data_IF_767372591234
#
_entry.id   IF_767372591234
#
_cell.length_a   1.000
_cell.length_b   1.000
_cell.length_c   1.000
_cell.angle_alpha   90.00
_cell.angle_beta   90.00
_cell.angle_gamma   90.00
#
_symmetry.space_group_name_H-M   'P 1'
#
loop_
_entity.id
_entity.type
_entity.pdbx_description
1 polymer ?
#
# COMPACT_ATOMS: atom_id res chain seq x y z
N UNK A 1 25.25 -18.48 0.22
CA UNK A 1 26.16 -19.50 -1.02
C UNK A 1 27.18 -18.79 -1.93
N UNK A 2 28.37 -19.36 -1.68
CA UNK A 2 29.09 -18.86 -2.61
C UNK A 2 29.54 -19.33 -4.17
N UNK A 3 29.14 -19.12 -5.57
CA UNK A 3 28.64 -19.42 -6.62
C UNK A 3 30.31 -19.64 -7.31
N UNK A 4 30.32 -20.73 -7.78
CA UNK A 4 31.68 -21.18 -8.61
C UNK A 4 31.80 -20.55 -10.00
N UNK A 5 30.45 -20.58 -10.78
CA UNK A 5 30.46 -20.13 -11.44
C UNK A 5 30.24 -18.38 -11.97
N UNK A 6 30.98 -18.27 -13.40
CA UNK A 6 31.59 -17.10 -14.28
C UNK A 6 30.30 -16.21 -13.97
N UNK A 7 29.15 -16.85 -13.93
CA UNK A 7 27.60 -15.97 -14.15
C UNK A 7 26.91 -16.32 -12.77
N UNK A 8 27.16 -15.60 -11.37
CA UNK A 8 26.76 -15.85 -10.19
C UNK A 8 25.16 -14.85 -10.26
N UNK A 9 24.15 -15.85 -9.90
CA UNK A 9 22.72 -15.58 -10.23
C UNK A 9 22.61 -15.93 -8.64
N UNK A 10 21.66 -15.17 -8.20
CA UNK A 10 20.64 -15.54 -6.94
C UNK A 10 19.49 -16.55 -7.18
N UNK A 11 20.02 -17.81 -6.77
CA UNK A 11 18.96 -18.76 -6.68
C UNK A 11 18.34 -19.06 -4.98
N UNK A 12 16.78 -19.17 -5.51
CA UNK A 12 16.15 -19.17 -4.11
C UNK A 12 14.88 -20.45 -4.40
N UNK A 13 14.25 -20.89 -3.49
CA UNK A 13 13.18 -22.31 -3.87
C UNK A 13 12.84 -21.76 -2.64
N UNK A 14 10.97 -21.81 -3.43
CA UNK A 14 9.62 -21.72 -2.62
C UNK A 14 9.20 -22.69 -2.67
N UNK A 15 9.14 -23.88 -2.01
CA UNK A 15 8.08 -24.83 -1.95
C UNK A 15 6.70 -24.97 -2.58
N UNK A 16 6.09 -25.23 -3.32
CA UNK A 16 5.20 -24.71 -4.05
C UNK A 16 3.41 -25.27 -2.35
N UNK A 17 3.89 -26.10 -1.90
CA UNK A 17 2.92 -26.25 -0.60
C UNK A 17 3.24 -25.31 0.62
N UNK A 18 4.23 -24.36 0.57
CA UNK A 18 4.37 -22.98 1.79
C UNK A 18 4.52 -22.65 0.95
N UNK A 19 4.07 -22.16 -0.35
CA UNK A 19 3.98 -20.47 -1.33
C UNK A 19 3.26 -19.65 -0.52
N UNK A 20 3.06 -18.57 0.21
CA UNK A 20 2.05 -17.59 0.69
C UNK A 20 2.24 -16.43 0.20
N UNK A 21 1.33 -15.65 0.47
CA UNK A 21 1.48 -14.10 -0.37
C UNK A 21 2.24 -13.75 0.83
N UNK A 22 3.13 -12.67 0.79
CA UNK A 22 4.07 -12.29 1.37
C UNK A 22 5.17 -11.40 0.49
N UNK A 23 6.32 -11.17 1.46
CA UNK A 23 6.92 -10.15 0.86
C UNK A 23 8.59 -10.66 1.60
N UNK A 24 9.69 -10.40 0.65
CA UNK A 24 11.09 -10.67 1.74
C UNK A 24 12.15 -9.34 0.90
N UNK A 25 12.57 -8.99 1.81
CA UNK A 25 14.29 -8.44 1.27
C UNK A 25 15.41 -9.04 1.34
N UNK A 26 16.06 -9.24 0.50
CA UNK A 26 17.37 -10.12 0.75
C UNK A 26 18.34 -9.41 -0.12
N UNK A 27 19.53 -9.43 0.38
CA UNK A 27 20.47 -8.66 -0.21
C UNK A 27 21.51 -9.69 0.01
N UNK A 28 22.88 -9.23 -1.06
CA UNK A 28 23.96 -9.61 -1.14
C UNK A 28 25.36 -8.83 -0.34
N UNK A 29 26.15 -9.76 -0.24
CA UNK A 29 26.79 -9.39 1.11
C UNK A 29 28.62 -9.38 0.33
N UNK A 30 29.57 -8.14 0.39
CA UNK A 30 31.01 -9.06 -0.28
C UNK A 30 31.62 -9.52 1.14
N UNK A 31 32.78 -10.39 0.48
CA UNK A 31 33.79 -11.13 1.88
C UNK A 31 33.83 -10.01 2.69
N UNK A 32 33.74 -9.15 3.04
CA UNK A 32 33.64 -7.79 4.70
C UNK A 32 32.39 -7.96 4.70
N UNK A 33 31.39 -8.71 4.57
CA UNK A 33 30.37 -8.64 5.24
C UNK A 33 29.27 -7.15 4.67
N UNK A 34 29.65 -6.25 3.62
CA UNK A 34 29.17 -5.19 3.24
C UNK A 34 28.18 -5.49 2.81
N UNK A 35 26.95 -4.88 2.70
CA UNK A 35 26.07 -5.12 1.68
C UNK A 35 26.01 -4.44 0.44
N UNK A 36 25.81 -4.94 -0.75
CA UNK A 36 26.45 -4.37 -2.04
C UNK A 36 24.65 -4.27 -2.80
N UNK A 37 24.06 -4.90 -2.74
CA UNK A 37 22.56 -5.15 -2.79
C UNK A 37 21.59 -5.82 -2.77
N UNK A 38 20.13 -5.45 -3.16
CA UNK A 38 19.00 -5.88 -2.57
C UNK A 38 18.14 -5.78 -3.04
N UNK A 39 17.25 -6.90 -3.10
CA UNK A 39 15.99 -6.83 -3.81
C UNK A 39 14.60 -7.07 -3.11
N UNK A 40 13.39 -6.28 -3.27
CA UNK A 40 12.02 -6.80 -2.69
C UNK A 40 11.59 -7.92 -3.77
N UNK A 41 11.22 -9.06 -2.90
CA UNK A 41 10.39 -10.12 -3.42
C UNK A 41 9.24 -10.16 -3.07
N UNK A 42 8.42 -9.74 -4.30
CA UNK A 42 6.56 -9.33 -3.94
C UNK A 42 6.02 -11.09 -3.89
N UNK A 43 5.37 -11.64 -3.61
CA UNK A 43 4.68 -12.75 -3.32
C UNK A 43 3.28 -12.60 -3.65
N UNK A 44 2.31 -12.42 -4.40
CA UNK A 44 1.29 -11.77 -4.93
C UNK A 44 0.29 -12.56 -5.49
N UNK A 45 -0.83 -12.17 -5.67
CA UNK A 45 -1.95 -13.41 -6.69
C UNK A 45 -1.56 -12.89 -7.54
N UNK A 46 -1.84 -13.74 -8.83
CA UNK A 46 -1.99 -13.41 -10.35
C UNK A 46 -2.35 -12.03 -10.74
N UNK A 47 -3.24 -11.48 -10.32
CA UNK A 47 -4.48 -10.38 -10.17
C UNK A 47 -3.63 -9.27 -10.06
N UNK A 48 -2.84 -9.33 -8.97
CA UNK A 48 -1.91 -7.95 -8.41
C UNK A 48 -2.05 -6.82 -9.47
N UNK A 49 -1.28 -7.46 -10.14
CA UNK A 49 -0.45 -6.50 -11.50
C UNK A 49 -1.44 -5.99 -12.32
N UNK A 50 -3.10 -7.00 -12.35
CA UNK A 50 -3.85 -6.55 -13.60
C UNK A 50 -3.89 -4.88 -13.14
N UNK A 51 -4.69 -4.11 -14.38
CA UNK A 51 -4.55 -2.87 -14.49
C UNK A 51 -6.05 -2.42 -14.31
N UNK A 52 -5.77 -1.24 -13.39
CA UNK A 52 -7.28 -0.60 -13.70
C UNK A 52 -7.14 0.94 -14.29
N UNK A 53 -7.52 1.32 -15.78
CA UNK A 53 -7.86 2.25 -16.04
C UNK A 53 -8.21 3.62 -15.18
N UNK A 54 -7.54 4.58 -14.80
CA UNK A 54 -8.21 6.25 -13.98
C UNK A 54 -7.68 7.17 -14.93
N UNK A 55 -8.54 8.23 -14.79
CA UNK A 55 -8.48 9.61 -15.36
C UNK A 55 -8.17 10.84 -14.42
N UNK A 56 -7.04 11.61 -14.47
CA UNK A 56 -7.22 12.73 -13.86
C UNK A 56 -7.66 13.81 -14.21
N UNK A 57 -7.85 14.96 -13.43
CA UNK A 57 -8.59 16.05 -13.66
C UNK A 57 -8.45 16.86 -15.41
N UNK A 58 -7.14 16.67 -16.34
CA UNK A 58 -7.16 16.90 -17.44
C UNK A 58 -7.13 15.67 -18.33
N UNK A 59 -8.15 14.77 -17.82
CA UNK A 59 -8.46 13.16 -18.85
C UNK A 59 -7.75 12.40 -19.42
N UNK A 60 -6.01 12.89 -18.20
CA UNK A 60 -4.80 12.00 -18.90
C UNK A 60 -5.21 10.24 -18.54
N UNK A 61 -4.96 9.51 -19.04
CA UNK A 61 -5.53 7.96 -18.66
C UNK A 61 -4.05 7.83 -18.03
N UNK A 62 -4.30 6.70 -16.38
CA UNK A 62 -3.00 6.05 -15.97
C UNK A 62 -3.93 4.64 -15.77
N UNK A 63 -3.04 3.74 -16.01
CA UNK A 63 -2.94 2.06 -15.52
C UNK A 63 -2.68 2.03 -14.30
N UNK A 64 -3.62 2.16 -13.13
CA UNK A 64 -2.74 1.34 -12.10
C UNK A 64 -2.70 0.03 -11.75
N UNK A 65 -1.48 -0.54 -10.91
CA UNK A 65 -1.73 -1.53 -10.62
C UNK A 65 -2.90 -2.08 -9.60
N UNK A 66 -3.84 -3.39 -9.65
CA UNK A 66 -4.97 -3.45 -8.66
C UNK A 66 -4.56 -3.01 -7.25
N UNK A 67 -3.49 -3.61 -6.58
CA UNK A 67 -2.90 -3.50 -5.64
C UNK A 67 -1.63 -2.72 -5.39
N UNK A 68 -1.52 -2.02 -4.11
CA UNK A 68 -0.38 -1.35 -4.23
C UNK A 68 0.93 -2.36 -3.65
N UNK A 69 2.40 -1.90 -4.43
CA UNK A 69 3.34 -2.64 -4.09
C UNK A 69 3.53 -3.63 -2.93
N UNK A 70 4.16 -4.58 -2.70
CA UNK A 70 3.76 -5.38 -1.96
C UNK A 70 2.46 -5.53 -0.66
N UNK A 71 1.42 -5.59 -1.15
CA UNK A 71 0.39 -5.45 -0.91
C UNK A 71 0.61 -7.25 -0.24
N UNK A 72 -0.29 -7.88 1.27
CA UNK A 72 -0.69 -8.92 1.75
C UNK A 72 -1.84 -8.92 2.65
N UNK A 73 -2.65 -9.83 2.08
CA UNK A 73 -3.43 -10.54 3.35
C UNK A 73 -2.98 -10.96 4.06
N UNK A 74 -3.33 -11.13 5.24
CA UNK A 74 -3.03 -11.60 6.71
C UNK A 74 -4.21 -12.59 7.01
N UNK A 75 -5.41 -11.73 7.00
CA UNK A 75 -6.36 -12.67 7.33
C UNK A 75 -7.44 -11.94 6.85
N UNK A 76 -8.47 -12.44 6.36
CA UNK A 76 -9.45 -12.14 5.71
C UNK A 76 -10.65 -13.63 6.05
N UNK A 77 -11.55 -12.96 6.46
CA UNK A 77 -12.58 -13.63 6.98
C UNK A 77 -14.28 -12.47 6.90
N UNK A 78 -14.66 -13.31 6.11
CA UNK A 78 -15.75 -12.53 5.53
C UNK A 78 -17.21 -13.13 6.42
N UNK A 79 -18.01 -12.62 6.95
CA UNK A 79 -19.19 -13.06 7.45
C UNK A 79 -20.39 -13.20 6.48
N UNK A 80 -20.70 -14.99 6.94
CA UNK A 80 -21.76 -15.36 5.88
C UNK A 80 -23.09 -14.28 5.22
N UNK A 81 -22.77 -12.97 6.31
CA UNK A 81 -23.61 -12.86 5.59
C UNK A 81 -24.03 -11.30 6.39
N UNK A 82 -24.03 -10.26 4.98
CA UNK A 82 -23.43 -8.32 5.39
C UNK A 82 -24.01 -7.68 5.87
N UNK A 83 -25.96 -8.00 6.13
CA UNK A 83 -27.30 -7.08 6.65
C UNK A 83 -27.43 -8.28 7.53
N UNK A 84 -28.02 -7.60 8.82
CA UNK A 84 -28.73 -7.63 10.06
C UNK A 84 -30.06 -8.57 9.47
N UNK A 85 -30.37 -9.80 10.32
CA UNK A 85 -31.07 -10.36 9.93
C UNK A 85 -32.18 -10.50 11.48
N UNK A 86 -33.46 -10.53 10.67
CA UNK A 86 -34.30 -10.41 12.41
C UNK A 86 -35.34 -11.97 11.95
N UNK A 87 -35.57 -12.48 12.98
CA UNK A 87 -36.31 -13.80 12.47
C UNK A 87 -37.62 -13.25 14.10
N UNK A 88 -38.51 -13.36 13.57
CA UNK A 88 -39.73 -13.22 14.33
C UNK A 88 -40.88 -14.41 14.73
N UNK A 89 -40.47 -14.67 15.85
CA UNK A 89 -41.17 -16.28 16.71
C UNK A 89 -42.19 -15.59 17.30
N UNK A 90 -43.73 -16.53 16.70
CA UNK A 90 -44.98 -16.42 17.12
C UNK A 90 -45.33 -17.76 18.29
N UNK A 91 -45.24 -17.75 19.50
CA UNK A 91 -45.72 -18.60 20.20
C UNK A 91 -47.29 -18.48 20.55
N UNK A 92 -47.98 -19.70 20.14
CA UNK A 92 -48.80 -19.73 20.91
C UNK A 92 -49.74 -20.74 21.31
N UNK A 93 -50.66 -20.51 22.75
CA UNK A 93 -50.85 -22.06 23.06
C UNK A 93 -51.67 -22.63 22.62
N UNK A 94 -51.59 -24.24 22.53
CA UNK A 94 -52.70 -25.04 21.39
C UNK A 94 -54.39 -24.98 22.40
N UNK A 95 -54.10 -24.81 23.45
CA UNK A 95 -55.54 -25.01 24.27
C UNK A 95 -55.40 -23.18 25.49
N UNK A 96 -56.58 -22.61 25.35
CA UNK A 96 -57.11 -21.21 26.39
C UNK A 96 -57.57 -21.86 27.27
N UNK A 97 -57.04 -20.96 28.77
CA UNK A 97 -57.89 -20.85 29.42
C UNK A 97 -59.00 -19.90 29.77
N UNK A 98 -60.44 -21.12 29.63
CA UNK A 98 -61.66 -20.25 29.50
C UNK A 98 -61.53 -20.01 27.74
N UNK A 99 -60.54 -20.44 27.09
CA UNK A 99 -60.94 -20.16 25.31
C UNK A 99 -60.16 -19.28 24.99
N UNK A 100 -59.37 -18.57 25.68
CA UNK A 100 -58.63 -16.86 25.74
C UNK A 100 -57.21 -18.15 25.09
N UNK A 101 -56.68 -18.28 23.99
CA UNK A 101 -55.50 -18.21 23.79
C UNK A 101 -54.35 -17.03 23.82
N UNK A 102 -53.62 -17.46 24.52
CA UNK A 102 -52.17 -16.63 24.65
C UNK A 102 -51.27 -16.87 23.74
N UNK A 103 -50.40 -15.96 23.44
CA UNK A 103 -49.43 -16.12 22.36
C UNK A 103 -48.45 -14.73 22.81
N UNK A 104 -47.07 -15.51 22.74
CA UNK A 104 -46.27 -14.40 23.17
C UNK A 104 -45.29 -14.12 21.17
N UNK A 105 -44.48 -13.03 21.43
CA UNK A 105 -43.74 -12.38 19.86
C UNK A 105 -42.45 -12.53 20.57
N UNK A 106 -41.11 -13.02 20.12
CA UNK A 106 -39.94 -12.86 20.46
C UNK A 106 -39.27 -12.42 19.02
N UNK A 107 -38.27 -11.44 18.86
CA UNK A 107 -37.53 -11.50 18.28
C UNK A 107 -36.04 -12.03 17.99
N UNK A 108 -35.54 -12.58 17.16
CA UNK A 108 -33.56 -12.93 17.11
C UNK A 108 -33.64 -12.29 16.25
N UNK A 109 -32.64 -11.55 16.54
CA UNK A 109 -31.82 -10.03 16.13
C UNK A 109 -30.09 -10.85 15.65
N UNK A 110 -30.27 -11.70 14.70
CA UNK A 110 -28.81 -11.76 14.06
C UNK A 110 -28.16 -11.19 13.43
N UNK A 111 -27.06 -10.13 14.21
CA UNK A 111 -26.13 -9.03 13.56
C UNK A 111 -24.98 -9.84 12.96
N UNK A 112 -24.53 -9.65 11.84
CA UNK A 112 -23.34 -10.00 10.82
C UNK A 112 -22.49 -10.44 12.16
N UNK A 113 -21.49 -11.40 11.58
CA UNK A 113 -20.08 -11.16 12.53
C UNK A 113 -19.62 -10.56 11.86
N UNK A 114 -18.07 -10.08 12.87
CA UNK A 114 -17.02 -9.34 11.94
C UNK A 114 -16.09 -9.74 11.01
N UNK A 115 -16.78 -8.88 10.28
CA UNK A 115 -15.56 -9.08 9.19
C UNK A 115 -13.73 -9.02 9.58
N UNK A 116 -12.98 -10.03 9.65
CA UNK A 116 -11.51 -9.80 9.71
C UNK A 116 -10.95 -9.52 8.63
N UNK A 117 -10.25 -8.38 8.35
CA UNK A 117 -10.10 -7.52 6.81
C UNK A 117 -8.73 -7.06 7.61
N UNK A 118 -7.43 -8.18 7.45
CA UNK A 118 -6.11 -7.81 8.09
C UNK A 118 -4.92 -8.20 6.70
N UNK A 119 -4.67 -6.87 6.26
CA UNK A 119 -3.40 -6.75 5.49
C UNK A 119 -2.19 -5.89 4.91
N UNK A 120 -1.63 -6.33 4.98
CA UNK A 120 -0.28 -5.42 4.84
C UNK A 120 0.31 -4.88 3.37
N UNK A 121 0.85 -3.75 3.18
CA UNK A 121 1.69 -3.37 2.18
C UNK A 121 3.23 -3.01 3.02
N UNK A 122 4.18 -3.09 1.60
CA UNK A 122 5.31 -2.83 2.28
C UNK A 122 5.49 -1.04 1.95
N UNK A 123 6.13 -0.83 2.67
CA UNK A 123 6.75 0.82 2.84
C UNK A 123 7.82 1.31 2.40
N UNK A 124 8.16 2.34 1.72
CA UNK A 124 9.62 2.77 0.79
C UNK A 124 10.00 4.64 1.44
N UNK A 125 10.99 4.52 1.67
CA UNK A 125 11.49 6.30 1.83
C UNK A 125 11.96 6.66 0.28
N UNK A 126 11.79 7.75 -0.07
CA UNK A 126 11.67 8.14 -1.16
C UNK A 126 12.87 8.10 -1.89
N UNK A 127 13.13 7.87 -2.88
CA UNK A 127 14.26 6.89 -4.14
C UNK A 127 15.31 5.83 -3.37
N UNK A 128 14.07 5.50 -2.82
CA UNK A 128 14.64 4.05 -2.28
C UNK A 128 13.99 2.94 -2.93
N UNK A 129 14.78 1.28 -3.11
CA UNK A 129 14.13 0.45 -3.48
C UNK A 129 13.55 -0.95 -2.76
N UNK A 130 14.11 0.03 -1.36
CA UNK A 130 14.13 -1.55 0.48
C UNK A 130 12.89 -1.08 0.63
N UNK A 131 12.32 -2.70 0.77
CA UNK A 131 10.86 -2.69 1.32
C UNK A 131 11.01 -2.55 2.74
N UNK A 132 10.38 -2.25 3.26
CA UNK A 132 10.20 -1.39 4.84
C UNK A 132 8.61 -2.20 5.17
N UNK A 133 8.29 -2.74 6.52
CA UNK A 133 7.68 -3.52 6.63
C UNK A 133 6.28 -2.51 7.94
N UNK A 134 5.03 -2.79 7.27
CA UNK A 134 4.61 -2.15 8.20
C UNK A 134 3.57 -2.87 9.46
N UNK A 135 4.09 -4.52 9.74
CA UNK A 135 4.08 -5.12 10.85
C UNK A 135 5.17 -5.37 11.79
N UNK A 136 5.42 -5.86 13.04
CA UNK A 136 5.97 -6.21 13.93
C UNK A 136 6.58 -7.24 13.77
N UNK A 137 6.29 -8.47 12.89
CA UNK A 137 6.41 -9.89 12.87
C UNK A 137 7.15 -10.13 11.98
N UNK A 138 8.55 -9.65 11.58
CA UNK A 138 9.76 -9.90 10.92
C UNK A 138 9.99 -11.35 10.97
N UNK A 139 9.85 -12.49 10.29
CA UNK A 139 10.33 -13.69 10.29
C UNK A 139 12.25 -13.73 10.32
N UNK A 140 13.05 -13.33 10.13
CA UNK A 140 14.21 -13.29 9.72
C UNK A 140 14.56 -11.74 9.76
N UNK A 141 15.74 -11.52 10.22
CA UNK A 141 17.27 -10.66 9.84
C UNK A 141 16.91 -9.37 10.52
N UNK A 142 15.21 -8.73 10.81
CA UNK A 142 15.20 -7.34 11.18
C UNK A 142 15.29 -6.42 10.11
N UNK A 143 15.03 -5.19 10.54
CA UNK A 143 15.20 -3.77 10.70
C UNK A 143 15.60 -3.03 11.73
N UNK A 144 16.32 -1.98 11.90
CA UNK A 144 16.71 -1.13 12.68
C UNK A 144 16.15 0.34 12.01
N UNK A 145 16.42 1.37 13.27
CA UNK A 145 16.22 2.25 13.07
C UNK A 145 16.90 3.48 13.45
N UNK A 146 17.52 4.19 12.71
CA UNK A 146 19.09 5.37 12.92
C UNK A 146 18.29 6.87 12.45
N UNK A 147 19.52 7.88 13.20
CA UNK A 147 18.86 9.32 13.30
C UNK A 147 20.35 9.84 12.86
N UNK A 148 21.49 8.94 12.79
CA UNK A 148 23.06 9.90 12.26
C UNK A 148 23.30 8.83 11.18
N UNK A 149 22.30 8.35 10.35
CA UNK A 149 23.06 8.18 9.08
C UNK A 149 22.25 8.87 7.64
N UNK A 150 23.40 9.34 7.21
CA UNK A 150 23.25 10.39 5.97
C UNK A 150 22.21 9.36 5.21
N UNK A 151 21.37 9.88 4.43
CA UNK A 151 20.29 9.74 3.00
C UNK A 151 20.98 9.47 1.56
N UNK A 152 22.00 9.50 1.65
CA UNK A 152 23.09 8.56 0.43
C UNK A 152 23.23 7.95 0.02
N UNK A 153 22.76 7.96 -1.61
CA UNK A 153 23.02 6.76 -2.35
C UNK A 153 23.70 5.45 -2.07
N UNK A 154 24.66 5.70 -0.95
CA UNK A 154 25.40 4.99 -1.12
C UNK A 154 24.97 4.29 0.33
N UNK A 155 24.83 4.93 1.24
CA UNK A 155 24.27 4.41 2.56
C UNK A 155 22.49 3.78 2.21
N UNK A 156 21.98 4.19 1.36
CA UNK A 156 20.55 3.69 1.14
C UNK A 156 20.72 2.07 0.47
N UNK A 157 22.06 2.06 -0.37
CA UNK A 157 22.20 0.55 -1.15
C UNK A 157 22.76 -0.30 0.23
N UNK A 158 23.86 0.13 0.79
CA UNK A 158 24.66 -0.92 1.89
C UNK A 158 24.18 -0.93 2.96
N UNK A 159 22.69 -0.25 3.52
CA UNK A 159 21.77 -0.12 4.62
C UNK A 159 20.17 -0.57 3.83
N UNK A 160 19.83 -1.81 3.60
CA UNK A 160 18.09 -1.90 3.15
C UNK A 160 17.87 -2.16 4.08
N UNK A 161 18.10 -2.66 5.13
CA UNK A 161 17.23 -2.69 6.76
C UNK A 161 17.43 -1.55 7.61
N UNK A 162 17.92 -0.22 6.94
CA UNK A 162 17.63 0.82 8.35
C UNK A 162 16.83 1.32 7.19
N UNK A 163 15.72 1.75 8.31
CA UNK A 163 15.19 3.26 8.02
C UNK A 163 15.69 3.99 9.17
N UNK A 164 15.86 5.05 8.16
CA UNK A 164 16.74 6.26 7.85
C UNK A 164 15.90 7.50 8.86
N UNK A 165 15.98 7.82 10.02
CA UNK A 165 14.74 8.87 10.50
C UNK A 165 15.37 10.15 10.40
N UNK A 166 14.70 10.63 10.12
CA UNK A 166 14.96 12.68 9.90
C UNK A 166 15.49 13.41 11.15
N UNK A 167 16.77 13.27 10.87
CA UNK A 167 17.28 13.52 11.83
C UNK A 167 18.81 14.84 11.98
N UNK A 168 19.93 14.02 12.47
CA UNK A 168 21.38 14.73 12.38
C UNK A 168 22.40 14.50 10.83
N UNK A 169 21.92 13.21 10.33
CA UNK A 169 22.12 12.87 8.96
C UNK A 169 21.84 13.76 7.85
N UNK A 170 23.13 14.19 7.15
CA UNK A 170 22.60 14.31 5.68
C UNK A 170 21.67 14.38 4.69
N UNK A 171 21.06 14.68 4.04
CA UNK A 171 19.87 14.29 3.19
C UNK A 171 20.68 14.48 1.27
N UNK A 172 20.96 13.76 0.47
CA UNK A 172 21.06 14.04 -0.46
C UNK A 172 19.63 14.07 -1.37
N UNK A 173 19.34 15.40 -2.20
CA UNK A 173 17.92 15.33 -2.72
C UNK A 173 18.03 15.17 -4.59
N UNK A 174 17.91 14.01 -4.92
CA UNK A 174 18.51 13.98 -6.00
C UNK A 174 16.99 13.58 -6.58
N UNK A 175 16.73 14.37 -7.74
CA UNK A 175 15.39 14.32 -8.00
C UNK A 175 14.88 13.19 -8.98
N UNK A 176 15.62 12.60 -9.52
CA UNK A 176 15.95 11.66 -10.71
C UNK A 176 15.76 9.95 -10.12
N UNK A 177 16.08 9.50 -8.97
CA UNK A 177 16.24 7.97 -8.40
C UNK A 177 15.42 7.51 -8.89
N UNK A 178 13.73 7.49 -8.58
CA UNK A 178 12.43 6.92 -9.32
C UNK A 178 12.31 7.34 -10.70
N UNK A 179 12.55 8.51 -11.57
CA UNK A 179 12.47 8.63 -12.81
C UNK A 179 13.52 9.49 -13.18
N UNK A 180 14.54 8.56 -14.35
CA UNK A 180 15.49 9.05 -14.73
C UNK A 180 15.72 10.65 -15.14
N UNK A 181 14.63 11.05 -16.02
CA UNK A 181 14.63 12.54 -16.62
C UNK A 181 14.24 13.22 -15.81
N UNK A 182 13.72 13.23 -13.93
CA UNK A 182 12.99 14.03 -13.51
C UNK A 182 14.05 15.22 -12.79
N UNK A 183 13.73 16.60 -13.30
CA UNK A 183 14.34 17.95 -12.79
C UNK A 183 14.03 17.83 -11.83
N UNK A 184 12.96 17.62 -10.93
CA UNK A 184 12.55 18.27 -10.09
C UNK A 184 11.23 19.48 -10.35
N UNK A 185 10.48 20.05 -9.23
CA UNK A 185 9.30 20.77 -9.27
C UNK A 185 7.85 20.34 -9.41
N UNK A 186 6.99 21.32 -10.49
CA UNK A 186 5.82 20.76 -10.10
C UNK A 186 5.54 20.49 -11.86
N UNK A 187 6.15 19.82 -12.18
CA UNK A 187 5.48 19.31 -13.58
C UNK A 187 5.41 17.70 -13.46
N UNK A 188 4.29 17.27 -14.15
CA UNK A 188 4.18 15.80 -14.52
C UNK A 188 4.82 15.25 -16.02
N UNK A 189 6.21 15.05 -15.44
CA UNK A 189 6.65 14.53 -16.60
C UNK A 189 7.15 13.45 -16.88
N UNK A 190 7.31 12.91 -17.91
CA UNK A 190 7.16 10.97 -18.23
C UNK A 190 8.21 10.47 -17.06
N UNK A 191 7.73 9.55 -16.44
CA UNK A 191 8.07 8.78 -15.61
C UNK A 191 9.06 7.82 -16.70
N UNK A 192 10.56 7.81 -16.31
CA UNK A 192 11.53 6.83 -17.32
C UNK A 192 12.18 6.04 -15.79
N UNK A 193 11.87 4.68 -15.52
CA UNK A 193 11.99 4.09 -14.31
C UNK A 193 13.52 4.15 -14.15
N UNK A 194 13.95 4.20 -13.16
CA UNK A 194 15.11 3.75 -12.77
C UNK A 194 15.59 2.20 -12.19
N UNK A 195 16.93 2.16 -11.59
CA UNK A 195 17.23 0.91 -11.06
C UNK A 195 16.51 0.73 -9.39
N UNK A 196 16.71 2.08 -9.11
CA UNK A 196 15.59 2.38 -7.70
C UNK A 196 14.12 3.08 -7.50
N UNK A 197 13.65 2.72 -8.18
CA UNK A 197 12.50 2.35 -8.72
C UNK A 197 12.11 0.90 -8.18
N UNK A 198 11.25 1.05 -6.87
CA UNK A 198 10.58 -0.40 -6.32
C UNK A 198 9.75 -1.33 -7.42
N UNK A 199 9.24 -0.43 -8.13
CA UNK A 199 7.83 -1.25 -8.82
C UNK A 199 8.68 -2.44 -9.87
N UNK A 200 8.09 -3.60 -9.58
CA UNK A 200 8.11 -4.99 -10.77
C UNK A 200 8.60 -4.32 -12.14
N UNK A 201 8.91 -5.06 -13.70
CA UNK A 201 9.20 -4.43 -14.82
C UNK A 201 7.74 -4.00 -15.52
N UNK A 202 7.50 -3.33 -16.22
CA UNK A 202 6.47 -2.69 -17.03
C UNK A 202 5.76 -1.65 -16.14
N UNK A 203 6.05 -1.47 -15.10
CA UNK A 203 5.39 -0.48 -13.99
C UNK A 203 6.43 0.15 -13.39
N UNK A 204 6.00 1.48 -13.02
CA UNK A 204 6.75 2.56 -12.04
C UNK A 204 5.89 3.33 -11.41
N UNK A 205 7.00 3.94 -10.22
CA UNK A 205 6.38 5.06 -9.36
C UNK A 205 5.42 5.64 -9.87
N UNK A 206 3.79 5.84 -9.61
CA UNK A 206 3.07 6.91 -10.36
C UNK A 206 3.51 8.42 -9.96
N UNK A 207 3.27 9.19 -10.91
CA UNK A 207 3.30 10.84 -11.04
C UNK A 207 2.64 11.35 -10.23
N UNK A 208 2.66 12.45 -9.52
CA UNK A 208 1.60 12.81 -8.56
C UNK A 208 0.38 13.16 -9.56
N UNK A 209 0.07 13.51 -10.99
CA UNK A 209 -0.80 13.54 -11.99
C UNK A 209 -1.80 12.80 -11.91
N UNK A 210 -0.85 11.45 -11.69
CA UNK A 210 -1.59 10.16 -11.43
C UNK A 210 -2.61 9.86 -10.08
N UNK A 211 -1.88 10.04 -8.91
CA UNK A 211 -2.44 10.52 -7.76
C UNK A 211 -3.84 11.46 -7.93
N UNK A 212 -4.29 12.30 -8.45
CA UNK A 212 -5.03 13.56 -8.85
C UNK A 212 -6.81 12.66 -9.15
N UNK A 213 -6.14 10.95 -9.54
CA UNK A 213 -7.69 10.32 -10.04
C UNK A 213 -8.64 10.25 -8.70
N UNK A 214 -8.15 10.08 -7.81
CA UNK A 214 -8.67 9.37 -6.45
C UNK A 214 -9.05 11.27 -5.63
N UNK A 215 -8.80 11.80 -6.42
CA UNK A 215 -9.73 13.37 -5.77
C UNK A 215 -10.61 14.28 -6.45
N UNK A 216 -11.70 14.65 -6.38
CA UNK A 216 -13.00 15.28 -6.43
C UNK A 216 -12.34 16.92 -6.97
N UNK A 217 -12.27 17.71 -8.24
CA UNK A 217 -12.48 18.97 -8.68
C UNK A 217 -14.12 19.19 -8.60
N UNK A 218 -13.85 20.81 -7.91
CA UNK A 218 -15.11 21.34 -8.36
C UNK A 218 -15.55 21.74 -9.49
N UNK A 219 -16.64 20.57 -10.21
CA UNK A 219 -17.58 20.85 -11.37
C UNK A 219 -17.37 19.87 -12.39
N UNK A 220 -16.57 18.74 -12.19
CA UNK A 220 -16.40 17.73 -13.25
C UNK A 220 -16.83 15.96 -13.07
N UNK A 221 -17.32 15.85 -13.38
CA UNK A 221 -18.08 13.98 -13.28
C UNK A 221 -17.00 12.61 -13.45
N UNK A 222 -15.65 13.27 -13.90
CA UNK A 222 -14.85 12.49 -14.39
C UNK A 222 -14.38 11.36 -13.02
N UNK A 223 -14.89 12.15 -12.02
CA UNK A 223 -13.77 11.44 -10.72
C UNK A 223 -13.88 10.49 -9.79
N UNK A 224 -12.86 9.38 -9.71
CA UNK A 224 -13.59 8.21 -8.87
C UNK A 224 -14.67 8.28 -7.77
N UNK A 225 -15.72 8.36 -7.16
CA UNK A 225 -16.43 8.46 -5.96
C UNK A 225 -15.66 7.18 -5.06
N UNK A 226 -15.25 7.72 -3.98
CA UNK A 226 -15.39 6.98 -2.75
C UNK A 226 -16.54 6.27 -1.67
N UNK A 227 -16.89 4.99 -2.14
CA UNK A 227 -18.23 4.56 -1.30
C UNK A 227 -17.73 4.69 0.24
N UNK A 228 -18.65 4.36 1.23
CA UNK A 228 -18.20 4.53 2.79
C UNK A 228 -16.77 3.23 2.81
N UNK A 229 -16.27 4.38 3.95
CA UNK A 229 -14.83 3.60 4.56
C UNK A 229 -15.09 2.10 4.73
N UNK A 230 -13.78 0.86 4.05
CA UNK A 230 -13.94 0.06 4.73
C UNK A 230 -12.35 -0.80 4.81
N UNK A 231 -11.59 -0.20 6.12
CA UNK A 231 -10.22 -0.16 6.25
C UNK A 231 -9.35 0.59 4.92
N UNK A 232 -9.69 1.38 4.26
CA UNK A 232 -9.71 2.12 2.82
C UNK A 232 -10.37 2.37 2.60
N UNK A 233 -10.28 3.20 1.21
CA UNK A 233 -11.54 3.66 0.33
C UNK A 233 -11.80 2.76 -1.09
N UNK A 234 -13.12 2.42 -0.89
CA UNK A 234 -13.18 1.93 -2.44
C UNK A 234 -13.85 3.13 -3.18
N UNK A 235 -12.95 2.91 -4.49
CA UNK A 235 -13.64 3.74 -5.56
C UNK A 235 -14.46 3.02 -6.79
N UNK A 236 -15.37 4.25 -7.07
CA UNK A 236 -15.55 3.67 -8.36
C UNK A 236 -15.98 4.86 -9.48
N UNK A 237 -15.74 4.28 -10.64
CA UNK A 237 -15.75 5.32 -11.91
C UNK A 237 -17.03 6.07 -12.43
N UNK A 238 -17.12 7.27 -11.89
CA UNK A 238 -18.47 7.82 -12.62
C UNK A 238 -19.55 6.74 -13.01
N UNK A 239 -20.62 7.02 -12.98
CA UNK A 239 -22.00 5.43 -13.60
C UNK A 239 -21.88 4.12 -13.40
N UNK A 240 -20.43 4.27 -12.91
CA UNK A 240 -20.17 2.96 -12.12
C UNK A 240 -21.11 1.94 -11.02
N UNK A 241 -21.80 1.09 -10.92
CA UNK A 241 -22.30 0.69 -9.70
C UNK A 241 -21.21 0.05 -9.30
N UNK A 242 -19.79 -0.40 -9.56
CA UNK A 242 -18.95 -1.77 -8.69
C UNK A 242 -17.74 -0.46 -8.72
N UNK A 243 -17.33 -1.50 -7.58
CA UNK A 243 -16.07 -0.85 -7.07
C UNK A 243 -15.31 -1.06 -8.32
N UNK A 244 -13.90 -0.06 -8.53
CA UNK A 244 -13.30 -0.50 -9.87
C UNK A 244 -11.88 -0.21 -9.10
N UNK A 245 -11.58 0.12 -8.13
CA UNK A 245 -10.34 -0.03 -7.30
C UNK A 245 -10.65 0.27 -5.88
N UNK A 246 -9.78 -0.44 -5.05
CA UNK A 246 -9.87 -0.23 -3.39
C UNK A 246 -8.17 0.27 -3.36
N UNK A 247 -8.35 1.16 -2.52
CA UNK A 247 -7.02 1.45 -1.77
C UNK A 247 -7.04 1.26 0.16
N UNK A 248 -6.30 0.67 0.13
CA UNK A 248 -5.89 0.34 1.69
C UNK A 248 -5.64 0.91 2.69
N UNK A 249 -5.79 1.35 3.58
CA UNK A 249 -5.37 2.09 4.72
C UNK A 249 -3.95 1.29 5.50
N UNK A 250 -3.18 1.33 5.10
CA UNK A 250 -1.90 0.60 5.63
C UNK A 250 -1.05 1.57 6.07
N UNK A 251 -1.35 2.47 6.62
CA UNK A 251 -0.26 3.56 7.44
C UNK A 251 0.84 4.25 6.56
N UNK A 252 1.54 5.17 7.82
CA UNK A 252 3.21 4.95 7.32
C UNK A 252 4.18 4.79 8.37
N UNK A 253 5.35 4.64 7.96
CA UNK A 253 6.58 4.66 8.76
C UNK A 253 6.47 6.25 9.49
N UNK A 254 6.74 6.94 10.47
CA UNK A 254 7.00 8.25 10.96
C UNK A 254 8.81 8.33 10.95
N UNK A 255 8.58 9.54 10.39
CA UNK A 255 10.49 9.84 10.01
C UNK A 255 11.21 9.98 11.34
N UNK A 256 10.26 10.39 12.48
CA UNK A 256 10.75 11.21 13.40
C UNK A 256 11.09 9.89 14.48
N UNK A 257 10.14 8.69 14.34
CA UNK A 257 10.54 7.71 15.25
C UNK A 257 10.45 6.44 14.85
N UNK A 258 10.34 6.07 13.43
CA UNK A 258 10.33 5.09 12.64
C UNK A 258 9.38 4.12 12.80
N UNK A 259 8.08 4.45 13.68
CA UNK A 259 7.03 4.12 14.23
C UNK A 259 5.97 4.01 13.11
N UNK A 260 4.93 3.44 13.42
CA UNK A 260 3.48 3.10 12.34
C UNK A 260 2.60 3.92 12.92
N UNK A 261 2.30 4.98 11.92
CA UNK A 261 1.24 5.53 12.06
C UNK A 261 -0.04 5.12 11.39
N UNK A 262 -1.38 4.83 11.63
CA UNK A 262 -2.68 4.32 11.10
C UNK A 262 -3.88 5.25 11.09
N UNK A 263 -3.58 6.16 11.49
CA UNK A 263 -4.59 7.66 11.65
C UNK A 263 -4.47 7.81 10.12
N UNK A 264 -3.69 8.31 9.02
CA UNK A 264 -3.86 8.07 7.97
C UNK A 264 -3.11 7.16 7.06
N UNK A 265 -2.98 7.30 5.67
CA UNK A 265 -1.91 6.35 4.92
C UNK A 265 -1.75 7.20 3.77
N UNK A 266 -0.43 7.14 3.41
CA UNK A 266 0.07 8.14 1.99
C UNK A 266 0.70 7.17 0.87
N UNK A 267 0.47 7.67 0.08
CA UNK A 267 0.73 7.04 -1.27
C UNK A 267 2.24 7.93 -1.96
N UNK A 268 3.65 7.13 -2.12
CA UNK A 268 4.11 8.49 -3.17
C UNK A 268 3.99 8.32 -4.42
N UNK A 269 4.41 9.63 -4.81
CA UNK A 269 4.36 10.30 -6.21
C UNK A 269 6.00 9.44 -6.46
N UNK A 270 6.61 10.05 -8.25
CA UNK A 270 7.65 9.61 -8.11
C UNK A 270 8.01 11.47 -8.77
N UNK A 271 7.46 12.40 -7.62
CA UNK A 271 7.97 13.67 -7.94
C UNK A 271 8.49 14.47 -7.15
N UNK A 272 9.76 14.77 -6.44
CA UNK A 272 10.36 15.15 -5.38
C UNK A 272 10.37 16.72 -6.11
N UNK A 273 10.08 18.24 -4.84
CA UNK A 273 10.50 19.36 -5.10
C UNK A 273 11.66 19.62 -4.37
N UNK A 274 12.75 19.77 -4.46
CA UNK A 274 13.76 20.07 -3.84
C UNK A 274 13.89 18.69 -2.49
N UNK A 275 13.93 19.38 -1.42
CA UNK A 275 14.06 18.58 -0.27
C UNK A 275 12.60 17.49 0.05
N UNK A 276 11.46 17.51 -0.29
CA UNK A 276 10.29 17.77 -0.10
C UNK A 276 9.86 16.57 -1.47
N UNK A 277 9.04 15.84 -1.13
CA UNK A 277 8.52 14.95 -2.10
C UNK A 277 6.82 14.68 -2.27
N UNK A 278 6.35 14.89 -3.19
CA UNK A 278 4.84 14.77 -3.40
C UNK A 278 4.12 13.43 -3.06
N UNK A 279 2.83 13.43 -2.32
CA UNK A 279 2.17 12.00 -2.30
C UNK A 279 0.69 12.43 -1.98
N UNK A 280 -0.18 11.08 -2.41
CA UNK A 280 -1.33 11.28 -1.82
C UNK A 280 -1.21 11.26 -0.52
N UNK A 281 -2.84 11.69 0.28
CA UNK A 281 -3.18 11.23 1.75
C UNK A 281 -4.37 10.95 1.76
N UNK A 282 -4.72 10.08 2.34
CA UNK A 282 -6.20 9.74 3.04
C UNK A 282 -6.12 9.03 4.80
N UNK A 283 -7.74 9.64 5.04
CA UNK A 283 -8.28 8.85 6.25
C UNK A 283 -9.81 8.55 6.00
N UNK A 284 -10.14 8.19 7.04
CA UNK A 284 -11.43 7.89 6.82
C UNK A 284 -12.37 9.32 6.88
N UNK A 285 -11.77 10.44 7.16
CA UNK A 285 -12.51 11.47 6.67
C UNK A 285 -12.30 11.92 5.22
N UNK A 286 -11.47 11.95 4.53
CA UNK A 286 -10.68 12.86 3.68
C UNK A 286 -9.51 12.30 2.63
N UNK A 287 -9.40 12.21 1.62
CA UNK A 287 -8.92 12.32 0.47
C UNK A 287 -8.31 13.60 0.08
N UNK A 288 -6.61 13.33 0.08
CA UNK A 288 -6.17 14.91 -0.48
C UNK A 288 -5.62 14.25 -1.93
N UNK A 289 -5.09 14.47 -2.58
CA UNK A 289 -4.27 13.58 -4.09
C UNK A 289 -3.00 14.19 -3.81
N UNK A 290 -2.80 15.65 -3.57
CA UNK A 290 -1.63 16.30 -3.40
C UNK A 290 -0.82 16.84 -1.77
N UNK A 291 -0.63 15.70 -1.18
CA UNK A 291 0.71 16.65 -0.15
C UNK A 291 2.22 16.76 -0.36
N UNK A 292 2.80 17.25 0.49
CA UNK A 292 4.25 17.40 0.48
C UNK A 292 4.58 16.62 1.78
N UNK A 293 5.57 15.90 1.74
CA UNK A 293 6.35 14.88 2.51
C UNK A 293 7.77 14.82 2.47
N UNK A 294 8.32 14.93 3.27
CA UNK A 294 10.29 14.91 3.48
C UNK A 294 10.53 13.27 3.22
N UNK A 295 11.43 12.92 2.30
CA UNK A 295 11.92 12.04 2.18
C UNK A 295 12.46 10.63 3.30
N UNK A 296 12.27 11.20 3.96
CA UNK A 296 12.73 10.30 4.99
C UNK A 296 11.31 9.32 5.74
N UNK A 297 9.64 10.06 5.35
CA UNK A 297 8.88 8.91 5.26
C UNK A 297 8.53 7.42 4.73
N UNK A 298 8.00 6.61 5.22
CA UNK A 298 7.97 4.93 4.83
C UNK A 298 6.42 5.57 4.59
N UNK A 299 6.33 5.45 2.87
CA UNK A 299 5.13 5.23 2.30
C UNK A 299 4.85 4.37 1.06
N UNK A 300 3.35 3.73 1.06
CA UNK A 300 3.26 3.18 0.21
C UNK A 300 3.53 3.10 -1.40
N UNK A 301 3.48 2.44 -2.39
CA UNK A 301 3.48 2.23 -3.61
C UNK A 301 2.78 2.16 -4.42
N UNK A 302 2.09 2.81 -4.90
CA UNK A 302 0.74 2.30 -5.55
C UNK A 302 1.18 2.44 -7.67
N UNK A 303 1.57 1.19 -7.93
CA UNK A 303 2.43 1.04 -9.42
C UNK A 303 1.18 1.58 -10.11
N UNK A 304 2.06 2.03 -11.66
CA UNK A 304 1.29 2.50 -12.11
C UNK A 304 1.91 1.99 -13.65
N UNK A 305 1.67 1.50 -15.00
CA UNK A 305 2.02 0.54 -16.20
C UNK A 305 2.63 1.84 -16.88
N UNK A 306 3.42 1.34 -17.18
CA UNK A 306 4.58 2.26 -18.21
C UNK A 306 3.49 1.92 -19.57
#
# INVERSE_FOLDING_TARGET
GKSPDENAYLKFYVPRENIKNGNAVIAVKNAKGRFMWSWHLWFAKPDALETVKCNNNQNKVYKFAKQPLGFAYREWEEATFNKQRVVLIKVEQTFGNKGDKQYAIFYITQKPGQSVKEFSSTLYQFGRKDAFTNINNIAEGGYYINDYIDMTTKECIEKPNCFILAGKGRTESYCNLWSMNNLGGTYDETVVKTIFDPCPVGFHVPTKGALECFTKHESDSGLMKASTWDNGWNFRKNGNPHVTMYLPAVGYLSPTNGYMDYRSTCYWSSNPNSAICFAMLFNSGTVSSLTTNIRHYGLSVLPVAE
#
